data_IF_335103096890
#
_entry.id   IF_335103096890
#
_cell.length_a   1.000
_cell.length_b   1.000
_cell.length_c   1.000
_cell.angle_alpha   90.00
_cell.angle_beta   90.00
_cell.angle_gamma   90.00
#
_symmetry.space_group_name_H-M   'P 1'
#
loop_
_entity.id
_entity.type
_entity.pdbx_description
1 polymer ?
#
# COMPACT_ATOMS: atom_id res chain seq x y z
N UNK A 1 -12.74 -13.11 -4.62
CA UNK A 1 -11.79 -13.14 -3.60
C UNK A 1 -12.94 -12.94 -2.24
N UNK A 2 -13.21 -13.96 -1.30
CA UNK A 2 -13.96 -14.40 0.03
C UNK A 2 -13.76 -13.11 0.80
N UNK A 3 -12.76 -12.15 0.60
CA UNK A 3 -12.37 -10.97 1.39
C UNK A 3 -12.06 -10.14 1.11
N UNK A 4 -12.72 -8.49 1.52
CA UNK A 4 -12.10 -7.41 0.69
C UNK A 4 -10.12 -7.68 0.85
N UNK A 5 -9.42 -7.09 0.02
CA UNK A 5 -8.48 -6.99 -0.24
C UNK A 5 -8.24 -5.85 -0.72
N UNK A 6 -7.21 -4.62 -0.33
CA UNK A 6 -6.77 -3.95 -0.79
C UNK A 6 -5.11 -3.25 -0.92
N UNK A 7 -4.97 -3.02 -2.07
CA UNK A 7 -3.45 -2.71 -2.47
C UNK A 7 -2.99 -1.18 -2.70
N UNK A 8 -1.79 -0.55 -2.23
CA UNK A 8 -0.99 0.80 -3.00
C UNK A 8 -1.10 -0.01 -4.66
N UNK A 9 -1.31 1.62 -4.76
CA UNK A 9 -1.34 2.08 -6.57
C UNK A 9 0.17 1.68 -6.93
N UNK A 10 1.27 2.18 -6.32
CA UNK A 10 2.76 1.87 -6.58
C UNK A 10 3.23 0.65 -6.78
N UNK A 11 4.40 0.08 -7.60
CA UNK A 11 5.21 -0.82 -8.18
C UNK A 11 6.41 -1.31 -6.86
N UNK A 12 7.19 -1.71 -6.97
CA UNK A 12 8.02 -2.34 -6.37
C UNK A 12 9.23 -1.34 -6.00
N UNK A 13 9.11 -0.24 -7.07
CA UNK A 13 10.06 0.84 -6.99
C UNK A 13 11.64 0.22 -6.58
N UNK A 14 12.12 -0.59 -7.20
CA UNK A 14 13.23 -1.11 -7.13
C UNK A 14 14.64 -0.08 -7.08
N UNK A 15 14.42 0.89 -7.80
CA UNK A 15 15.25 2.16 -8.04
C UNK A 15 15.39 2.77 -6.68
N UNK A 16 14.74 3.31 -5.98
CA UNK A 16 14.80 3.42 -4.54
C UNK A 16 14.36 2.82 -3.66
N UNK A 17 14.43 1.20 -3.53
CA UNK A 17 14.42 -0.02 -2.45
C UNK A 17 15.85 0.56 -1.84
N UNK A 18 15.26 0.50 -0.74
CA UNK A 18 16.73 0.41 0.84
C UNK A 18 17.02 2.12 0.93
N UNK A 19 16.47 3.09 0.05
CA UNK A 19 17.24 4.26 -0.08
C UNK A 19 16.49 5.37 0.92
N UNK A 20 15.57 4.52 1.67
CA UNK A 20 14.19 5.23 2.52
C UNK A 20 13.57 6.56 2.22
N UNK A 21 12.93 6.74 0.56
CA UNK A 21 12.76 7.71 0.16
C UNK A 21 11.18 7.55 -0.80
N UNK A 22 11.01 6.16 -0.53
CA UNK A 22 9.75 5.73 -0.82
C UNK A 22 8.36 6.35 -0.22
N UNK A 23 7.73 6.81 -0.76
CA UNK A 23 6.34 7.79 -0.18
C UNK A 23 5.15 6.37 0.39
N UNK A 24 4.80 6.58 1.51
CA UNK A 24 4.02 5.34 2.49
C UNK A 24 2.51 5.65 2.17
N UNK A 25 2.22 6.72 1.62
CA UNK A 25 0.89 7.41 1.58
C UNK A 25 -0.26 6.59 0.90
N UNK A 26 -0.29 5.61 -0.27
CA UNK A 26 -0.63 5.10 -0.95
C UNK A 26 -0.78 3.55 -0.55
N UNK A 27 -0.20 2.56 0.73
CA UNK A 27 0.24 1.50 1.89
C UNK A 27 -0.84 2.17 2.63
N UNK A 28 -0.59 3.25 3.51
CA UNK A 28 -1.35 3.66 4.35
C UNK A 28 -3.12 4.01 3.84
N UNK A 29 -3.17 4.45 2.81
CA UNK A 29 -5.03 4.40 2.48
C UNK A 29 -5.23 3.16 2.61
N UNK A 30 -4.42 2.38 1.80
CA UNK A 30 -4.65 0.64 1.29
C UNK A 30 -5.17 0.36 2.92
N UNK A 31 -4.43 0.52 3.94
CA UNK A 31 -4.62 -0.21 5.16
C UNK A 31 -5.71 0.62 5.73
N UNK A 32 -5.89 1.39 5.61
CA UNK A 32 -7.37 2.44 6.24
C UNK A 32 -8.57 1.58 5.58
N UNK A 33 -8.38 2.14 4.32
CA UNK A 33 -9.78 1.32 3.19
C UNK A 33 -10.18 -0.01 3.93
N UNK A 34 -9.44 -0.93 3.79
CA UNK A 34 -9.38 -2.31 4.69
C UNK A 34 -9.80 -2.31 6.21
N UNK A 35 -9.70 -1.41 7.05
CA UNK A 35 -9.72 -1.29 8.46
C UNK A 35 -11.41 -0.57 8.55
N UNK A 36 -11.68 -0.18 7.45
CA UNK A 36 -13.11 0.33 7.37
C UNK A 36 -14.06 -0.71 6.85
N UNK A 37 -13.91 -1.55 5.90
CA UNK A 37 -14.88 -2.74 5.40
C UNK A 37 -14.85 -3.34 6.76
N UNK A 38 -14.21 -4.09 7.32
CA UNK A 38 -14.34 -5.13 8.76
C UNK A 38 -15.82 -4.70 9.87
#
# INVERSE_FOLDING_TARGET
MPYAITTPEHGTAFDIAGKGIAKTKATEEAIRIQSMNL
#
